data_IF_611948499543
#
_entry.id   IF_611948499543
#
_cell.length_a   1.000
_cell.length_b   1.000
_cell.length_c   1.000
_cell.angle_alpha   90.00
_cell.angle_beta   90.00
_cell.angle_gamma   90.00
#
_symmetry.space_group_name_H-M   'P 1'
#
loop_
_entity.id
_entity.type
_entity.pdbx_description
1 polymer ?
#
# COMPACT_ATOMS: atom_id res chain seq x y z
N UNK A 1 -4.71 42.62 -35.31
CA UNK A 1 -5.60 41.12 -35.27
C UNK A 1 -4.86 40.23 -34.08
N UNK A 2 -5.33 39.70 -33.68
CA UNK A 2 -5.19 38.87 -32.36
C UNK A 2 -6.06 37.50 -32.60
N UNK A 3 -7.18 37.44 -33.01
CA UNK A 3 -8.21 36.55 -32.43
C UNK A 3 -8.58 34.96 -32.96
N UNK A 4 -7.29 34.74 -34.09
CA UNK A 4 -7.41 33.76 -34.49
C UNK A 4 -6.46 32.66 -33.10
N UNK A 5 -5.72 33.36 -32.70
CA UNK A 5 -4.52 32.11 -31.98
C UNK A 5 -5.03 31.75 -30.43
N UNK A 6 -5.85 32.60 -30.04
CA UNK A 6 -6.63 32.02 -28.82
C UNK A 6 -7.52 31.29 -28.96
N UNK A 7 -8.48 31.11 -29.99
CA UNK A 7 -9.31 29.97 -30.59
C UNK A 7 -8.67 28.72 -31.07
N UNK A 8 -7.54 28.86 -31.16
CA UNK A 8 -6.91 27.20 -31.60
C UNK A 8 -6.29 26.63 -29.91
N UNK A 9 -5.77 27.29 -29.03
CA UNK A 9 -5.35 27.23 -28.03
C UNK A 9 -6.42 26.27 -27.22
N UNK A 10 -7.39 27.22 -26.94
CA UNK A 10 -9.18 26.40 -26.22
C UNK A 10 -9.38 25.36 -27.44
N UNK A 11 -9.56 25.31 -28.17
CA UNK A 11 -10.12 23.96 -29.12
C UNK A 11 -8.89 22.92 -28.85
N UNK A 12 -7.63 23.22 -28.88
CA UNK A 12 -6.89 21.97 -28.38
C UNK A 12 -6.79 21.65 -26.55
N UNK A 13 -6.96 22.36 -25.59
CA UNK A 13 -7.50 22.35 -24.67
C UNK A 13 -9.02 21.20 -24.62
N UNK A 14 -9.88 21.92 -25.25
CA UNK A 14 -11.04 20.68 -25.34
C UNK A 14 -10.61 19.64 -26.01
N UNK A 15 -10.22 19.66 -26.79
CA UNK A 15 -10.16 17.87 -27.53
C UNK A 15 -8.88 17.32 -26.70
N UNK A 16 -8.08 17.60 -25.79
CA UNK A 16 -7.35 17.08 -24.97
C UNK A 16 -8.38 16.39 -23.89
N UNK A 17 -8.84 17.41 -23.21
CA UNK A 17 -10.12 17.18 -21.46
C UNK A 17 -11.04 16.12 -22.27
N UNK A 18 -11.45 16.01 -23.69
CA UNK A 18 -12.70 15.24 -24.24
C UNK A 18 -11.47 13.99 -24.69
N UNK A 19 -10.46 13.90 -25.01
CA UNK A 19 -9.48 12.55 -24.87
C UNK A 19 -9.79 11.76 -23.53
N UNK A 20 -8.69 12.94 -22.30
CA UNK A 20 -8.89 12.29 -21.37
C UNK A 20 -10.42 11.65 -20.47
N UNK A 21 -11.41 12.22 -20.57
CA UNK A 21 -12.97 11.84 -20.91
C UNK A 21 -13.17 10.38 -21.09
N UNK A 22 -13.48 10.56 -22.44
CA UNK A 22 -13.31 9.04 -23.33
C UNK A 22 -12.58 8.18 -22.78
N UNK A 23 -11.05 8.67 -22.97
CA UNK A 23 -10.59 7.47 -21.81
C UNK A 23 -10.65 6.98 -20.65
N UNK A 24 -11.38 7.73 -19.81
CA UNK A 24 -11.41 7.49 -18.25
C UNK A 24 -13.02 6.47 -18.21
N UNK A 25 -13.73 7.16 -19.31
CA UNK A 25 -14.93 6.16 -19.56
C UNK A 25 -14.85 4.73 -20.44
N UNK A 26 -14.21 4.77 -21.14
CA UNK A 26 -13.74 3.59 -21.65
C UNK A 26 -12.94 2.66 -20.47
N UNK A 27 -12.03 3.08 -20.14
CA UNK A 27 -11.67 2.47 -18.66
C UNK A 27 -12.83 1.99 -17.80
N UNK A 28 -13.55 2.51 -17.32
CA UNK A 28 -14.40 2.20 -16.40
C UNK A 28 -15.44 1.46 -17.14
N UNK A 29 -15.92 1.06 -18.42
CA UNK A 29 -16.92 0.03 -19.31
C UNK A 29 -16.13 -1.12 -19.25
N UNK A 30 -15.12 -0.83 -19.55
CA UNK A 30 -13.71 -2.03 -19.72
C UNK A 30 -13.46 -3.10 -18.08
N UNK A 31 -13.22 -2.00 -17.35
CA UNK A 31 -13.46 -2.84 -15.78
C UNK A 31 -14.67 -3.21 -15.85
N UNK A 32 -15.61 -2.76 -15.72
CA UNK A 32 -17.04 -3.20 -15.29
C UNK A 32 -17.71 -4.59 -16.47
N UNK A 33 -17.03 -4.43 -17.54
CA UNK A 33 -17.22 -5.71 -18.45
C UNK A 33 -16.47 -6.59 -18.01
N UNK A 34 -15.09 -6.53 -17.50
CA UNK A 34 -14.51 -7.48 -17.24
C UNK A 34 -14.36 -8.42 -16.12
N UNK A 35 -15.07 -7.61 -14.93
CA UNK A 35 -15.62 -7.96 -13.39
C UNK A 35 -17.27 -8.54 -13.85
N UNK A 36 -17.93 -8.50 -14.84
CA UNK A 36 -18.96 -9.13 -15.51
C UNK A 36 -18.64 -10.12 -15.96
N UNK A 37 -17.99 -10.83 -16.76
CA UNK A 37 -17.36 -11.76 -17.50
C UNK A 37 -16.75 -12.42 -16.49
N UNK A 38 -15.74 -12.30 -15.72
CA UNK A 38 -15.25 -12.82 -14.09
C UNK A 38 -16.59 -13.57 -13.37
N UNK A 39 -17.63 -12.20 -13.33
CA UNK A 39 -18.75 -12.99 -12.45
C UNK A 39 -19.60 -14.04 -13.10
N UNK A 40 -19.68 -13.81 -14.47
CA UNK A 40 -20.29 -14.96 -15.05
C UNK A 40 -19.46 -16.33 -15.15
N UNK A 41 -18.55 -16.43 -15.04
CA UNK A 41 -17.44 -17.48 -15.88
C UNK A 41 -17.13 -17.79 -14.35
N UNK A 42 -17.57 -17.61 -13.01
CA UNK A 42 -16.92 -17.86 -11.73
C UNK A 42 -17.64 -19.28 -12.11
N UNK A 43 -17.33 -20.32 -11.16
CA UNK A 43 -17.89 -21.19 -11.22
C UNK A 43 -18.89 -21.63 -10.13
N UNK A 44 -19.73 -21.86 -9.38
CA UNK A 44 -21.03 -22.15 -8.60
C UNK A 44 -20.45 -22.64 -7.17
N UNK A 45 -19.60 -23.94 -7.29
CA UNK A 45 -18.22 -23.58 -6.40
C UNK A 45 -17.69 -22.72 -5.44
N UNK A 46 -16.99 -21.80 -5.97
CA UNK A 46 -16.79 -20.66 -5.42
C UNK A 46 -17.71 -19.63 -4.84
N UNK A 47 -18.50 -19.33 -5.60
CA UNK A 47 -19.82 -18.89 -4.84
C UNK A 47 -20.29 -19.72 -3.38
N UNK A 48 -20.17 -20.50 -3.63
CA UNK A 48 -20.91 -21.33 -1.83
C UNK A 48 -19.47 -20.80 -0.85
N UNK A 49 -18.56 -21.11 -1.70
CA UNK A 49 -17.57 -20.38 -0.53
C UNK A 49 -17.36 -19.45 -0.09
N UNK A 50 -17.58 -18.39 -1.19
CA UNK A 50 -17.77 -17.02 -0.84
C UNK A 50 -19.00 -16.39 0.06
N UNK A 51 -20.60 -17.04 -0.63
CA UNK A 51 -21.28 -16.78 0.44
C UNK A 51 -21.35 -17.18 2.11
N UNK A 52 -20.47 -18.98 1.92
CA UNK A 52 -20.19 -18.86 3.41
C UNK A 52 -19.51 -17.89 4.21
N UNK A 53 -18.61 -17.46 3.36
CA UNK A 53 -17.30 -16.45 3.87
C UNK A 53 -18.29 -14.76 4.04
N UNK A 54 -19.14 -14.58 3.45
CA UNK A 54 -19.83 -13.37 3.19
C UNK A 54 -20.89 -13.74 4.48
N UNK A 55 -21.40 -14.69 4.77
CA UNK A 55 -22.03 -15.17 5.77
C UNK A 55 -21.48 -14.95 7.19
N UNK A 56 -20.41 -15.35 6.88
CA UNK A 56 -19.93 -15.44 8.42
C UNK A 56 -19.31 -14.02 8.56
N UNK A 57 -19.07 -13.59 7.59
CA UNK A 57 -19.24 -12.01 7.46
C UNK A 57 -20.01 -11.10 8.73
N UNK A 58 -21.21 -11.34 7.47
CA UNK A 58 -22.62 -11.10 7.98
C UNK A 58 -23.38 -11.22 9.21
N UNK A 59 -23.01 -12.45 9.64
CA UNK A 59 -23.52 -12.88 10.93
C UNK A 59 -22.54 -12.86 11.91
N UNK A 60 -22.98 -12.06 13.04
CA UNK A 60 -21.95 -12.25 13.93
C UNK A 60 -21.95 -13.90 14.46
N UNK A 61 -20.79 -13.79 14.88
CA UNK A 61 -20.66 -15.56 15.28
C UNK A 61 -21.81 -16.24 16.27
N UNK A 62 -22.30 -17.12 16.10
CA UNK A 62 -23.26 -17.80 17.01
C UNK A 62 -22.33 -18.07 17.99
N UNK A 63 -22.02 -17.57 19.27
CA UNK A 63 -21.27 -17.93 20.49
C UNK A 63 -21.08 -19.56 20.35
N UNK A 64 -20.05 -20.23 20.13
CA UNK A 64 -19.43 -21.33 19.91
C UNK A 64 -18.95 -21.45 21.67
N UNK A 65 -19.59 -22.07 22.16
CA UNK A 65 -19.51 -22.22 23.64
C UNK A 65 -17.76 -22.07 23.76
N UNK A 66 -17.45 -21.46 23.96
CA UNK A 66 -15.69 -21.36 24.26
C UNK A 66 -15.69 -22.21 25.31
N UNK A 67 -14.76 -23.19 25.13
CA UNK A 67 -14.13 -23.66 26.27
C UNK A 67 -13.20 -22.58 27.16
N UNK A 68 -13.68 -22.54 28.70
CA UNK A 68 -13.14 -21.25 29.54
C UNK A 68 -11.84 -21.10 29.46
N UNK A 69 -10.72 -22.01 28.32
CA UNK A 69 -9.65 -21.60 28.00
C UNK A 69 -9.15 -20.91 27.04
N UNK A 70 -10.20 -21.02 26.08
CA UNK A 70 -10.01 -19.95 24.77
C UNK A 70 -9.49 -18.74 24.48
N UNK A 71 -9.86 -18.29 25.60
CA UNK A 71 -8.76 -16.89 25.85
C UNK A 71 -7.78 -16.79 26.51
N UNK A 72 -7.26 -17.95 27.32
CA UNK A 72 -5.72 -18.05 27.49
C UNK A 72 -5.27 -18.91 26.28
N UNK A 73 -5.65 -19.90 25.17
CA UNK A 73 -5.10 -20.06 24.20
C UNK A 73 -4.52 -18.95 22.82
N UNK A 74 -5.80 -18.41 23.00
CA UNK A 74 -5.56 -17.03 22.44
C UNK A 74 -4.44 -15.98 22.87
N UNK A 75 -4.26 -15.73 23.74
CA UNK A 75 -3.11 -15.12 24.23
C UNK A 75 -2.04 -15.60 24.18
N UNK A 76 -2.00 -16.76 24.45
CA UNK A 76 -0.64 -17.57 24.54
C UNK A 76 0.01 -17.94 22.65
N UNK A 77 -1.02 -17.70 21.85
CA UNK A 77 -0.59 -17.07 20.47
C UNK A 77 -0.47 -15.95 20.10
N UNK A 78 -1.01 -15.23 20.63
CA UNK A 78 -0.59 -13.81 20.48
C UNK A 78 0.08 -13.80 21.12
N UNK A 79 0.94 -13.84 22.15
CA UNK A 79 2.62 -13.61 22.56
C UNK A 79 3.55 -14.29 21.99
N UNK A 80 3.83 -15.49 21.48
CA UNK A 80 3.80 -16.07 20.79
C UNK A 80 4.34 -15.61 19.28
N UNK A 81 3.27 -14.72 18.11
CA UNK A 81 3.27 -14.31 17.66
C UNK A 81 4.06 -12.70 17.75
N UNK A 82 3.91 -11.97 18.59
CA UNK A 82 4.32 -10.78 18.89
C UNK A 82 6.09 -11.05 19.31
N UNK A 83 6.34 -11.81 19.70
CA UNK A 83 8.37 -12.40 19.81
C UNK A 83 8.06 -12.44 18.36
N UNK A 84 7.88 -13.38 17.49
CA UNK A 84 8.35 -13.40 16.57
C UNK A 84 8.23 -12.58 15.62
N UNK A 85 7.34 -11.52 15.91
CA UNK A 85 7.79 -10.70 15.04
C UNK A 85 8.55 -9.24 15.11
N UNK A 86 8.46 -9.34 16.86
CA UNK A 86 9.50 -8.54 16.74
C UNK A 86 11.17 -8.41 17.03
N UNK A 87 11.42 -10.45 17.15
CA UNK A 87 12.54 -10.74 16.68
C UNK A 87 13.15 -10.54 15.42
N UNK A 88 11.94 -10.03 14.40
CA UNK A 88 12.11 -10.17 13.23
C UNK A 88 12.86 -8.63 12.46
N UNK A 89 11.63 -7.69 13.41
CA UNK A 89 11.68 -6.28 13.54
C UNK A 89 13.02 -5.99 13.52
N UNK A 90 13.96 -6.26 15.03
CA UNK A 90 14.84 -6.46 15.87
C UNK A 90 16.21 -6.49 14.32
N UNK A 91 15.91 -7.58 13.53
CA UNK A 91 17.04 -8.35 13.11
C UNK A 91 17.19 -7.63 11.65
N UNK A 92 16.02 -6.88 11.13
CA UNK A 92 15.81 -6.16 10.13
C UNK A 92 16.74 -4.51 10.49
N UNK A 93 15.80 -4.17 11.55
CA UNK A 93 16.68 -2.69 12.35
C UNK A 93 17.77 -2.67 12.54
N UNK A 94 18.67 -3.72 13.18
CA UNK A 94 20.17 -3.87 13.26
C UNK A 94 20.40 -3.91 12.11
N UNK A 95 20.16 -4.86 10.73
CA UNK A 95 20.79 -4.92 9.10
C UNK A 95 20.87 -3.56 8.70
N UNK A 96 19.56 -2.56 8.78
CA UNK A 96 19.36 -1.23 8.51
C UNK A 96 20.58 -0.57 9.23
N UNK A 97 20.73 -0.70 10.25
CA UNK A 97 21.32 0.26 11.33
C UNK A 97 23.04 0.13 10.65
N UNK A 98 23.28 -1.45 10.51
CA UNK A 98 24.73 -2.22 10.31
C UNK A 98 25.08 -1.34 8.50
N UNK A 99 24.23 -1.35 7.98
CA UNK A 99 24.09 -0.66 6.76
C UNK A 99 24.25 0.63 6.41
N UNK A 100 23.78 1.82 7.22
CA UNK A 100 23.45 3.01 7.35
C UNK A 100 24.56 3.84 8.67
N UNK A 101 24.90 2.97 9.32
CA UNK A 101 26.21 3.37 10.36
C UNK A 101 27.59 3.69 9.31
N UNK A 102 28.39 3.19 8.26
CA UNK A 102 29.28 3.56 7.89
C UNK A 102 28.89 4.69 6.90
N UNK A 103 27.69 4.86 6.66
CA UNK A 103 26.96 6.15 5.83
C UNK A 103 27.01 7.13 6.90
N UNK A 104 26.52 7.03 7.42
CA UNK A 104 26.56 8.32 8.74
C UNK A 104 27.68 8.33 9.41
N UNK A 105 28.92 7.68 9.49
CA UNK A 105 29.91 8.00 9.33
C UNK A 105 30.82 9.04 8.65
N UNK A 106 30.60 8.76 6.91
CA UNK A 106 30.79 9.25 5.98
C UNK A 106 30.38 10.68 6.06
N UNK A 107 29.63 10.83 6.41
CA UNK A 107 28.15 12.19 6.00
C UNK A 107 28.93 13.43 7.18
N UNK A 108 29.11 12.99 8.02
CA UNK A 108 29.50 13.04 9.69
C UNK A 108 31.37 13.78 9.22
N UNK A 109 32.03 12.51 8.58
CA UNK A 109 33.16 13.30 8.10
C UNK A 109 33.18 14.17 7.04
N UNK A 110 32.30 14.30 6.21
CA UNK A 110 32.27 15.42 5.24
C UNK A 110 31.82 16.58 5.58
N UNK A 111 30.94 16.85 6.48
CA UNK A 111 30.44 17.72 7.49
C UNK A 111 31.40 18.52 8.02
N UNK A 112 32.36 18.05 8.84
CA UNK A 112 33.33 18.21 9.75
C UNK A 112 34.59 19.19 8.72
N UNK A 113 34.67 18.02 7.36
CA UNK A 113 35.95 19.10 7.14
C UNK A 113 35.51 19.73 5.52
N UNK A 114 34.04 20.24 5.30
CA UNK A 114 33.31 21.16 4.65
C UNK A 114 31.95 21.15 4.77
N UNK A 115 31.18 21.88 5.67
CA UNK A 115 29.77 22.40 6.02
C UNK A 115 29.08 22.80 4.90
N UNK A 116 28.18 21.69 4.35
CA UNK A 116 27.31 21.42 3.26
C UNK A 116 25.96 21.47 3.28
N UNK A 117 24.99 21.64 2.74
CA UNK A 117 23.03 21.18 3.12
C UNK A 117 23.47 20.07 2.85
N UNK A 118 23.99 19.71 0.94
CA UNK A 118 23.98 17.72 0.88
C UNK A 118 24.54 17.19 2.02
N UNK A 119 25.71 17.85 2.98
CA UNK A 119 26.09 17.03 4.11
C UNK A 119 24.91 16.80 5.15
N UNK A 120 24.62 17.78 5.65
CA UNK A 120 23.57 17.74 6.43
C UNK A 120 22.06 16.92 6.25
N UNK A 121 21.73 16.48 4.80
CA UNK A 121 20.59 16.02 5.00
C UNK A 121 21.47 14.34 4.84
N UNK A 122 22.21 14.25 4.16
CA UNK A 122 23.21 12.76 4.60
C UNK A 122 22.95 12.49 5.94
N UNK A 123 23.29 12.96 7.00
CA UNK A 123 23.46 13.04 8.09
C UNK A 123 22.31 12.42 8.34
N UNK A 124 20.63 13.23 8.43
CA UNK A 124 19.69 13.26 8.71
C UNK A 124 18.47 12.13 8.61
N UNK A 125 19.41 11.91 7.16
CA UNK A 125 18.70 10.26 6.63
C UNK A 125 19.20 9.09 7.46
N UNK A 126 20.66 9.20 7.53
CA UNK A 126 21.30 7.73 7.91
C UNK A 126 21.86 7.41 9.63
N UNK A 127 21.98 8.82 10.41
CA UNK A 127 21.99 8.60 11.54
C UNK A 127 20.77 8.61 12.54
N UNK A 128 19.63 8.46 11.52
CA UNK A 128 18.43 8.61 12.70
C UNK A 128 18.13 7.06 12.83
#
# INVERSE_FOLDING_TARGET
MPSYSNRRELYVSLKLIVCIALGIWLGAMAVVLTGMLFYKNLPPAQTQALERAAAQLRAPAAPQEEPQNAMFQKYEQNLRESEARQAREQAQEQQQKNFNRPKCDFWMQQDRTAPSDRSRAGINEYCG
#
